data_IF_932829712687
#
_entry.id   IF_932829712687
#
_cell.length_a   1.000
_cell.length_b   1.000
_cell.length_c   1.000
_cell.angle_alpha   90.00
_cell.angle_beta   90.00
_cell.angle_gamma   90.00
#
_symmetry.space_group_name_H-M   'P 1'
#
loop_
_entity.id
_entity.type
_entity.pdbx_description
1 polymer ?
#
# COMPACT_ATOMS: atom_id res chain seq x y z
N UNK A 1 20.83 -43.95 5.82
CA UNK A 1 20.33 -42.86 4.72
C UNK A 1 20.03 -41.61 4.75
N UNK A 2 20.90 -41.27 6.20
CA UNK A 2 20.52 -40.12 6.60
C UNK A 2 21.79 -39.39 6.86
N UNK A 3 22.37 -39.31 6.64
CA UNK A 3 24.19 -39.00 6.80
C UNK A 3 24.28 -38.01 5.40
N UNK A 4 23.42 -37.99 4.17
CA UNK A 4 24.07 -37.29 3.50
C UNK A 4 22.93 -36.15 3.12
N UNK A 5 21.82 -36.25 3.96
CA UNK A 5 21.18 -35.24 3.68
C UNK A 5 21.40 -33.72 4.72
N UNK A 6 22.15 -34.14 5.58
CA UNK A 6 22.92 -32.79 6.73
C UNK A 6 24.28 -32.12 5.83
N UNK A 7 25.09 -33.61 5.45
CA UNK A 7 25.93 -32.56 4.57
C UNK A 7 25.84 -31.68 3.73
N UNK A 8 25.05 -32.08 2.63
CA UNK A 8 24.33 -30.55 1.88
C UNK A 8 24.04 -29.60 2.19
N UNK A 9 23.27 -29.74 3.30
CA UNK A 9 22.52 -28.61 4.02
C UNK A 9 23.91 -27.48 5.12
N UNK A 10 25.01 -28.33 4.92
CA UNK A 10 25.87 -27.63 5.84
C UNK A 10 26.64 -26.86 4.94
N UNK A 11 27.34 -27.85 3.82
CA UNK A 11 27.92 -26.89 2.31
C UNK A 11 27.13 -25.85 1.68
N UNK A 12 26.27 -25.66 1.51
CA UNK A 12 25.17 -24.42 1.15
C UNK A 12 24.94 -23.71 2.25
N UNK A 13 25.01 -23.47 2.88
CA UNK A 13 25.33 -22.75 4.32
C UNK A 13 26.90 -21.90 4.37
N UNK A 14 27.73 -22.49 3.51
CA UNK A 14 28.95 -21.88 3.51
C UNK A 14 29.58 -20.97 2.19
N UNK A 15 28.50 -21.20 0.99
CA UNK A 15 29.19 -20.25 0.35
C UNK A 15 28.45 -18.86 0.15
N UNK A 16 29.75 -17.92 0.27
CA UNK A 16 30.03 -17.26 0.21
C UNK A 16 28.73 -16.25 -0.93
N UNK A 17 27.92 -15.16 -0.86
CA UNK A 17 27.22 -15.05 -1.99
C UNK A 17 27.82 -14.45 -3.04
N UNK A 18 27.28 -15.27 -3.99
CA UNK A 18 28.02 -15.23 -5.32
C UNK A 18 27.58 -13.86 -5.90
N UNK A 19 28.53 -12.94 -6.40
CA UNK A 19 28.58 -11.37 -6.60
C UNK A 19 28.00 -11.32 -7.42
N UNK A 20 26.87 -11.04 -7.71
CA UNK A 20 25.91 -10.52 -8.90
C UNK A 20 26.92 -9.68 -9.95
N UNK A 21 26.53 -9.85 -11.38
CA UNK A 21 27.30 -9.35 -12.06
C UNK A 21 26.39 -7.80 -11.60
N UNK A 22 27.54 -6.47 -12.28
CA UNK A 22 27.15 -4.88 -11.47
C UNK A 22 25.88 -4.98 -13.04
N UNK A 23 24.61 -4.15 -12.26
CA UNK A 23 23.97 -3.93 -13.07
C UNK A 23 23.70 -2.41 -13.62
N UNK A 24 24.67 -2.60 -14.74
CA UNK A 24 25.00 -1.12 -15.72
C UNK A 24 23.54 -0.24 -15.89
N UNK A 25 23.33 0.75 -15.62
CA UNK A 25 22.07 1.28 -16.36
C UNK A 25 22.85 2.55 -17.51
N UNK A 26 21.93 2.63 -18.14
CA UNK A 26 21.93 3.31 -19.36
C UNK A 26 21.31 4.62 -19.82
N UNK A 27 21.85 5.57 -20.48
CA UNK A 27 21.23 6.55 -20.82
C UNK A 27 22.14 7.00 -22.14
N UNK A 28 21.19 7.78 -22.93
CA UNK A 28 21.53 7.86 -24.40
C UNK A 28 22.45 9.33 -23.92
N UNK A 29 24.25 8.88 -24.75
CA UNK A 29 24.56 9.71 -25.15
C UNK A 29 25.80 10.63 -23.49
N UNK A 30 25.48 9.43 -22.33
CA UNK A 30 26.24 9.25 -20.93
C UNK A 30 26.95 8.09 -20.55
N UNK A 31 28.18 8.48 -20.53
CA UNK A 31 28.71 6.88 -19.42
C UNK A 31 28.58 7.37 -17.97
N UNK A 32 28.28 5.85 -17.61
CA UNK A 32 28.94 6.18 -16.10
C UNK A 32 29.44 6.19 -15.11
N UNK A 33 29.66 7.33 -14.02
CA UNK A 33 30.57 8.13 -14.21
C UNK A 33 30.45 7.67 -12.03
N UNK A 34 29.05 6.71 -12.02
CA UNK A 34 29.08 6.71 -10.52
C UNK A 34 28.94 4.75 -9.98
N UNK A 35 29.88 4.60 -9.44
CA UNK A 35 29.51 2.98 -8.57
C UNK A 35 29.21 3.28 -7.41
N UNK A 36 27.84 2.26 -7.24
CA UNK A 36 27.29 2.19 -5.96
C UNK A 36 27.29 0.58 -5.71
N UNK A 37 28.18 0.47 -4.53
CA UNK A 37 28.23 -1.15 -4.40
C UNK A 37 27.35 -0.99 -2.61
N UNK A 38 26.18 -1.94 -2.80
CA UNK A 38 25.51 -2.12 -1.75
C UNK A 38 25.73 -3.45 -0.92
N UNK A 39 26.14 -4.10 0.52
CA UNK A 39 26.48 -4.72 0.95
C UNK A 39 27.10 -5.54 0.97
N UNK A 40 28.17 -5.68 -0.18
CA UNK A 40 29.00 -6.66 -1.29
C UNK A 40 28.37 -7.18 -1.82
N UNK A 41 26.93 -7.46 -2.04
CA UNK A 41 25.97 -8.49 -2.91
C UNK A 41 25.50 -7.83 -4.33
N UNK A 42 25.43 -6.09 -4.53
CA UNK A 42 25.48 -5.88 -5.72
C UNK A 42 25.88 -4.37 -6.21
N UNK A 43 26.12 -4.55 -7.50
CA UNK A 43 26.98 -3.20 -7.60
C UNK A 43 26.15 -2.49 -8.74
N UNK A 44 25.81 -1.09 -8.57
CA UNK A 44 25.27 -0.32 -9.65
C UNK A 44 26.24 0.55 -10.18
N UNK A 45 26.47 0.59 -11.98
CA UNK A 45 26.53 1.72 -12.56
C UNK A 45 25.48 2.69 -12.94
N UNK A 46 25.85 4.12 -12.76
CA UNK A 46 24.29 4.75 -12.47
C UNK A 46 25.68 6.20 -13.07
N UNK A 47 24.55 7.23 -12.99
CA UNK A 47 24.91 8.56 -13.78
C UNK A 47 24.47 9.62 -12.84
N UNK A 48 25.61 10.22 -12.32
CA UNK A 48 25.82 11.79 -11.52
C UNK A 48 24.24 12.52 -11.63
N UNK A 49 24.40 12.63 -13.16
CA UNK A 49 23.36 13.83 -14.00
C UNK A 49 22.26 13.43 -13.23
N UNK A 50 21.78 11.93 -13.17
CA UNK A 50 20.31 11.33 -13.25
C UNK A 50 20.19 11.76 -11.35
N UNK A 51 20.67 10.85 -10.75
CA UNK A 51 20.72 11.02 -8.91
C UNK A 51 20.83 12.64 -8.99
N UNK A 52 21.38 13.53 -9.63
CA UNK A 52 21.24 15.05 -8.76
C UNK A 52 19.60 15.33 -9.42
N UNK A 53 19.31 15.04 -10.85
CA UNK A 53 18.29 15.39 -11.47
C UNK A 53 17.20 14.90 -10.16
N UNK A 54 16.81 13.76 -9.78
CA UNK A 54 15.77 13.30 -9.21
C UNK A 54 15.75 13.11 -7.44
N UNK A 55 16.90 13.21 -6.62
CA UNK A 55 17.57 13.43 -5.04
C UNK A 55 18.15 14.38 -5.01
N UNK A 56 17.53 15.26 -4.26
CA UNK A 56 17.79 16.56 -3.59
C UNK A 56 18.81 16.15 -2.50
N UNK A 57 18.98 14.91 -1.71
CA UNK A 57 19.98 14.63 -1.31
C UNK A 57 21.48 14.15 -2.46
N UNK A 58 21.42 13.62 -3.50
CA UNK A 58 22.27 13.29 -4.28
C UNK A 58 22.96 15.11 -5.13
N UNK A 59 22.09 15.29 -5.11
CA UNK A 59 22.62 17.31 -5.49
C UNK A 59 23.49 17.89 -4.39
N UNK A 60 23.18 17.80 -3.27
CA UNK A 60 23.64 18.22 -2.52
C UNK A 60 24.81 17.19 -2.01
N UNK A 61 24.81 16.14 -1.89
CA UNK A 61 25.86 15.08 -1.22
C UNK A 61 27.19 14.91 -2.16
N UNK A 62 26.80 14.83 -3.80
CA UNK A 62 28.01 14.14 -4.03
C UNK A 62 29.07 15.39 -4.48
N UNK A 63 28.36 16.44 -5.03
CA UNK A 63 29.67 18.00 -5.29
C UNK A 63 29.77 18.27 -3.58
N UNK A 64 29.60 17.87 -2.33
CA UNK A 64 29.79 18.42 -1.28
C UNK A 64 31.23 19.25 -1.63
N UNK A 65 31.69 20.19 -0.64
CA UNK A 65 33.31 20.67 -1.02
C UNK A 65 33.81 19.58 0.04
N UNK A 66 33.13 19.32 1.19
CA UNK A 66 33.81 18.61 2.32
C UNK A 66 33.98 17.60 1.30
N UNK A 67 34.13 16.73 0.91
CA UNK A 67 34.92 15.46 0.02
C UNK A 67 35.33 16.07 -0.60
N UNK A 68 36.51 14.62 -0.69
CA UNK A 68 37.88 14.76 -0.95
C UNK A 68 37.03 14.43 -2.64
N UNK A 69 37.56 14.91 -3.98
CA UNK A 69 37.68 14.36 -5.22
C UNK A 69 37.99 13.31 -5.82
N UNK A 70 37.84 12.64 -6.77
CA UNK A 70 38.50 11.42 -6.82
C UNK A 70 39.88 11.72 -7.12
N UNK A 71 40.59 10.90 -7.56
CA UNK A 71 41.98 11.21 -7.68
C UNK A 71 41.80 11.17 -9.49
N UNK A 72 42.59 12.18 -10.20
CA UNK A 72 42.35 12.32 -11.52
C UNK A 72 42.68 10.71 -12.26
N UNK A 73 43.08 9.52 -11.73
CA UNK A 73 43.61 8.31 -12.19
C UNK A 73 42.29 7.27 -11.91
N UNK A 74 41.40 7.89 -11.41
CA UNK A 74 40.16 6.74 -10.41
C UNK A 74 39.18 6.46 -12.14
N UNK A 75 38.91 5.33 -12.24
CA UNK A 75 37.85 4.84 -13.38
C UNK A 75 36.49 5.33 -12.80
N UNK A 76 36.49 5.91 -11.69
CA UNK A 76 34.89 6.78 -11.13
C UNK A 76 35.14 7.91 -10.79
N UNK A 77 34.19 8.56 -10.98
CA UNK A 77 34.29 10.10 -10.40
C UNK A 77 33.28 10.36 -9.13
N UNK A 78 32.39 9.08 -8.68
CA UNK A 78 32.43 8.65 -7.51
C UNK A 78 32.24 7.30 -7.32
N UNK A 79 32.73 7.10 -6.48
CA UNK A 79 32.46 5.22 -5.66
C UNK A 79 32.23 5.04 -4.65
N UNK A 80 31.09 4.76 -4.19
CA UNK A 80 30.52 4.36 -2.70
C UNK A 80 30.09 3.26 -2.25
N UNK A 81 29.99 2.74 -1.23
CA UNK A 81 29.67 1.42 -0.67
C UNK A 81 28.56 2.18 0.45
N UNK A 82 27.73 0.44 0.43
CA UNK A 82 26.61 0.92 2.15
C UNK A 82 27.47 0.69 3.19
N UNK A 83 26.96 1.40 4.01
CA UNK A 83 27.66 1.33 5.59
C UNK A 83 25.99 1.18 6.57
N UNK A 84 25.96 0.49 7.07
CA UNK A 84 24.88 0.02 8.38
C UNK A 84 25.38 0.69 9.33
N UNK A 85 24.69 1.98 10.32
CA UNK A 85 24.88 2.94 11.42
C UNK A 85 25.02 1.79 12.66
N UNK A 86 25.50 2.48 13.31
CA UNK A 86 24.77 1.68 14.86
C UNK A 86 23.05 1.69 15.32
N UNK A 87 22.07 2.35 14.62
CA UNK A 87 20.63 2.83 14.62
C UNK A 87 20.39 1.22 13.53
N UNK A 88 20.93 0.70 12.67
CA UNK A 88 20.61 -0.13 11.91
C UNK A 88 19.89 0.75 11.08
N UNK A 89 19.70 1.91 10.29
CA UNK A 89 19.35 2.41 9.01
C UNK A 89 20.98 2.41 8.57
N UNK A 90 20.98 2.54 7.03
CA UNK A 90 22.16 2.92 6.36
C UNK A 90 22.18 3.63 5.05
N UNK A 91 23.24 4.20 4.97
CA UNK A 91 23.46 4.96 3.85
C UNK A 91 24.54 4.69 2.73
N UNK A 92 24.72 5.44 1.83
CA UNK A 92 25.55 5.25 1.08
C UNK A 92 26.91 6.15 1.11
N UNK A 93 28.38 5.90 1.88
CA UNK A 93 29.38 6.36 2.10
C UNK A 93 30.54 6.49 1.20
N UNK A 94 31.44 7.51 0.84
CA UNK A 94 32.58 7.18 0.07
C UNK A 94 33.49 6.21 0.16
N UNK A 95 33.67 5.51 -0.94
CA UNK A 95 34.70 4.33 -0.78
C UNK A 95 35.97 4.98 -0.50
N UNK A 96 36.79 4.56 0.71
CA UNK A 96 38.01 4.83 1.24
C UNK A 96 38.52 3.38 2.21
N UNK A 97 39.34 3.47 2.28
CA UNK A 97 40.05 2.40 3.13
C UNK A 97 39.46 2.15 4.69
N UNK A 98 38.47 3.34 4.85
CA UNK A 98 38.07 3.34 6.40
C UNK A 98 36.67 2.75 6.13
N UNK A 99 35.73 3.45 5.17
CA UNK A 99 34.80 2.54 4.57
C UNK A 99 34.51 1.36 4.45
N UNK A 100 35.17 0.72 3.67
CA UNK A 100 35.24 -0.64 3.58
C UNK A 100 35.31 -1.40 4.83
N UNK A 101 36.24 -0.68 5.69
CA UNK A 101 36.18 -1.71 6.97
C UNK A 101 35.09 -1.69 7.74
N UNK A 102 34.20 -0.11 7.82
CA UNK A 102 33.03 -0.34 8.70
C UNK A 102 31.81 -0.98 7.92
N UNK A 103 32.05 -0.79 6.78
CA UNK A 103 31.52 -1.98 6.06
C UNK A 103 30.61 -2.89 6.40
N UNK A 104 32.14 -3.74 7.50
CA UNK A 104 32.02 -5.09 7.91
C UNK A 104 31.86 -5.39 9.19
N UNK A 105 32.01 -3.60 10.22
CA UNK A 105 32.08 -3.12 11.62
C UNK A 105 30.68 -3.71 12.34
N UNK A 106 29.76 -4.86 11.51
CA UNK A 106 29.30 -6.32 12.73
C UNK A 106 27.68 -5.94 13.20
N UNK A 107 27.80 -4.20 12.42
CA UNK A 107 26.13 -3.72 12.55
C UNK A 107 25.32 -4.49 11.38
N UNK A 108 24.13 -4.73 12.41
CA UNK A 108 23.38 -5.56 11.32
C UNK A 108 21.69 -4.73 11.10
N UNK A 109 20.91 -4.89 10.06
CA UNK A 109 19.97 -4.18 9.55
C UNK A 109 18.80 -4.97 10.48
N UNK A 110 18.17 -4.63 10.90
CA UNK A 110 17.02 -4.55 11.78
C UNK A 110 15.74 -5.82 11.28
N UNK A 111 15.28 -6.71 12.09
CA UNK A 111 14.47 -7.64 11.12
C UNK A 111 13.33 -7.05 10.91
N UNK A 112 12.23 -7.32 9.95
CA UNK A 112 12.70 -8.20 9.26
C UNK A 112 13.36 -8.02 7.74
N UNK A 113 13.92 -6.52 8.03
CA UNK A 113 15.22 -5.92 6.78
C UNK A 113 16.12 -6.62 6.46
N UNK A 114 16.42 -6.89 5.21
CA UNK A 114 17.70 -7.91 4.66
C UNK A 114 18.47 -7.27 3.75
N UNK A 115 19.68 -7.69 3.63
CA UNK A 115 20.65 -6.57 2.92
C UNK A 115 20.28 -6.74 1.17
N UNK A 116 19.51 -8.35 1.12
CA UNK A 116 18.74 -8.57 -0.63
C UNK A 116 17.58 -7.77 -0.50
N UNK A 117 16.70 -7.18 0.71
CA UNK A 117 15.46 -6.74 0.06
C UNK A 117 15.66 -5.47 0.26
N UNK A 118 17.08 -4.86 0.80
CA UNK A 118 17.03 -3.30 0.75
C UNK A 118 17.95 -3.13 -0.35
N UNK A 119 18.45 -3.79 -1.10
CA UNK A 119 19.14 -4.29 -2.14
C UNK A 119 18.15 -3.66 -3.57
N UNK A 120 16.99 -4.58 -3.73
CA UNK A 120 16.22 -4.59 -4.56
C UNK A 120 15.08 -3.61 -4.37
N UNK A 121 14.73 -2.95 -2.85
CA UNK A 121 14.40 -1.82 -2.68
C UNK A 121 14.86 -0.64 -3.60
N UNK A 122 16.13 -0.36 -2.96
CA UNK A 122 17.38 0.66 -4.07
C UNK A 122 17.51 0.35 -5.63
N UNK A 123 17.48 -0.85 -5.82
CA UNK A 123 17.22 -0.73 -7.30
C UNK A 123 16.06 -0.45 -8.29
N UNK A 124 14.96 -0.77 -7.24
CA UNK A 124 13.68 -0.32 -7.97
C UNK A 124 13.29 1.35 -7.67
N UNK A 125 14.22 2.00 -6.81
CA UNK A 125 14.12 3.41 -7.02
C UNK A 125 15.06 4.21 -7.67
N UNK A 126 16.31 3.23 -8.03
CA UNK A 126 17.08 3.93 -9.35
C UNK A 126 16.36 3.25 -10.69
N UNK A 127 15.28 2.39 -10.80
CA UNK A 127 14.83 1.96 -11.65
C UNK A 127 13.59 3.26 -12.22
N UNK A 128 12.61 3.64 -10.95
CA UNK A 128 11.95 4.79 -11.26
C UNK A 128 12.76 6.15 -11.94
N UNK A 129 14.12 6.59 -11.48
CA UNK A 129 14.66 7.73 -11.50
C UNK A 129 15.01 7.20 -13.44
N UNK A 130 15.15 6.32 -13.68
CA UNK A 130 15.50 5.80 -15.15
C UNK A 130 14.40 5.52 -16.01
N UNK A 131 13.33 5.79 -15.48
CA UNK A 131 11.77 5.73 -15.55
C UNK A 131 11.74 4.09 -16.60
N UNK A 132 12.37 3.52 -15.76
CA UNK A 132 12.30 1.80 -15.84
C UNK A 132 11.28 1.14 -15.44
N UNK A 133 10.06 0.41 -15.86
CA UNK A 133 9.17 -0.10 -15.18
C UNK A 133 9.95 -1.19 -14.32
N UNK A 134 8.78 -1.09 -13.05
CA UNK A 134 9.48 -2.26 -12.45
C UNK A 134 8.32 -2.75 -11.56
N UNK A 135 7.92 -4.12 -11.10
CA UNK A 135 6.93 -4.74 -10.63
C UNK A 135 7.23 -4.83 -9.03
N UNK A 136 6.41 -4.52 -8.16
CA UNK A 136 6.00 -4.55 -6.54
C UNK A 136 5.94 -5.88 -6.09
N UNK A 137 6.71 -6.48 -5.38
CA UNK A 137 5.89 -7.80 -4.86
C UNK A 137 5.18 -7.83 -4.19
N UNK A 138 5.45 -7.21 -2.68
CA UNK A 138 4.44 -6.80 -2.07
C UNK A 138 4.38 -5.63 -1.22
N UNK A 139 3.64 -5.90 -0.16
CA UNK A 139 3.33 -4.36 0.39
C UNK A 139 4.30 -3.75 1.54
N UNK A 140 5.37 -4.45 1.91
CA UNK A 140 6.71 -4.55 2.18
C UNK A 140 7.76 -3.51 1.62
N UNK A 141 7.77 -4.51 0.23
CA UNK A 141 8.67 -4.11 -0.48
C UNK A 141 8.28 -2.07 -1.21
N UNK A 142 7.17 -2.24 -1.23
CA UNK A 142 6.82 -0.76 -1.18
C UNK A 142 7.23 0.69 -0.20
N UNK A 143 6.85 -0.35 1.26
CA UNK A 143 7.56 0.39 2.03
C UNK A 143 8.54 0.69 2.07
N UNK A 144 9.44 0.10 2.01
CA UNK A 144 11.43 -0.22 2.24
C UNK A 144 11.86 0.92 0.48
N UNK A 145 10.92 0.53 -0.45
CA UNK A 145 11.08 1.61 -1.61
C UNK A 145 10.73 3.10 -1.40
N UNK A 146 9.41 2.99 -0.22
CA UNK A 146 9.26 4.57 -0.25
C UNK A 146 10.29 5.13 0.92
N UNK A 147 10.89 4.29 2.34
CA UNK A 147 12.18 4.79 3.51
C UNK A 147 13.42 4.98 2.27
N UNK A 148 13.10 4.69 1.51
CA UNK A 148 14.22 4.86 0.71
C UNK A 148 13.99 6.07 0.39
N UNK A 149 13.23 6.15 -0.45
CA UNK A 149 12.81 7.93 -1.39
C UNK A 149 12.97 8.72 -0.52
N UNK A 150 12.31 8.50 0.67
CA UNK A 150 12.38 9.53 1.69
C UNK A 150 13.54 9.87 2.38
N UNK A 151 14.25 9.52 2.63
CA UNK A 151 15.57 9.25 2.85
C UNK A 151 17.17 10.19 1.57
N UNK A 152 16.30 9.39 0.80
CA UNK A 152 17.69 10.09 -0.65
C UNK A 152 16.56 11.56 -1.10
N UNK A 153 15.82 11.62 -0.71
CA UNK A 153 14.93 12.51 -1.06
C UNK A 153 14.51 13.02 -2.95
N UNK A 154 13.81 11.70 -2.86
CA UNK A 154 13.03 11.31 -3.84
C UNK A 154 11.85 10.47 -4.39
N UNK A 155 11.17 10.87 -3.00
CA UNK A 155 9.66 10.98 -3.59
C UNK A 155 9.19 11.19 -4.44
N UNK A 156 9.26 12.16 -5.16
CA UNK A 156 8.34 12.83 -6.45
C UNK A 156 8.43 11.65 -7.45
N UNK A 157 9.56 11.36 -7.77
CA UNK A 157 10.06 10.21 -8.86
C UNK A 157 9.43 9.19 -8.78
N UNK A 158 9.34 8.61 -7.29
CA UNK A 158 9.26 7.54 -6.75
C UNK A 158 7.93 7.17 -7.44
N UNK A 159 6.40 8.56 -6.67
CA UNK A 159 5.52 8.27 -6.87
C UNK A 159 5.14 8.15 -8.18
N UNK A 160 5.51 9.50 -9.10
CA UNK A 160 5.47 9.21 -10.15
C UNK A 160 5.52 7.79 -11.09
N UNK A 161 6.77 6.60 -10.31
CA UNK A 161 6.47 5.44 -11.00
C UNK A 161 5.71 4.75 -10.93
N UNK A 162 4.95 4.94 -10.03
CA UNK A 162 3.76 4.35 -9.56
C UNK A 162 3.08 4.18 -10.83
N UNK A 163 2.44 5.34 -11.44
CA UNK A 163 1.46 4.67 -12.45
C UNK A 163 1.94 4.04 -13.07
N UNK A 164 2.75 3.44 -13.36
CA UNK A 164 3.19 2.22 -14.53
C UNK A 164 3.15 1.13 -13.51
N UNK A 165 4.06 1.37 -12.05
CA UNK A 165 4.65 -0.03 -11.79
C UNK A 165 3.10 -0.95 -10.63
N UNK A 166 2.38 0.05 -10.24
CA UNK A 166 1.29 -0.87 -9.91
C UNK A 166 0.46 -1.80 -10.41
N UNK A 167 0.47 -0.76 -12.06
CA UNK A 167 0.01 -2.19 -13.20
C UNK A 167 0.81 -3.45 -13.37
N UNK A 168 1.70 -3.14 -13.22
CA UNK A 168 2.54 -4.47 -13.50
C UNK A 168 2.55 -5.33 -12.20
N UNK A 169 2.42 -5.15 -11.58
CA UNK A 169 2.44 -5.87 -9.86
C UNK A 169 1.24 -6.89 -9.48
N UNK A 170 0.96 -7.77 -10.18
CA UNK A 170 -0.24 -8.59 -9.57
C UNK A 170 0.08 -8.85 -8.22
N UNK A 171 1.16 -9.39 -8.07
CA UNK A 171 1.51 -10.02 -6.82
C UNK A 171 1.27 -8.59 -5.47
N UNK A 172 1.28 -7.85 -5.26
CA UNK A 172 1.41 -6.63 -5.14
C UNK A 172 -0.21 -6.52 -4.78
N UNK A 173 -0.96 -6.43 -5.68
CA UNK A 173 -2.17 -6.75 -5.78
C UNK A 173 -3.38 -7.42 -5.26
N UNK A 174 -3.03 -8.57 -5.06
CA UNK A 174 -3.15 -9.85 -4.79
C UNK A 174 -2.76 -9.87 -3.05
N UNK A 175 -1.86 -9.10 -2.93
CA UNK A 175 -1.52 -9.18 -1.06
C UNK A 175 -2.68 -7.88 -0.11
N UNK A 176 -2.88 -6.86 -1.25
CA UNK A 176 -3.30 -5.69 -0.57
C UNK A 176 -4.83 -6.37 -0.36
N UNK A 177 -5.71 -7.23 -1.94
CA UNK A 177 -6.96 -7.97 -1.66
C UNK A 177 -6.78 -8.81 -0.65
N UNK A 178 -6.02 -9.71 -0.22
CA UNK A 178 -5.92 -10.56 0.98
C UNK A 178 -6.28 -10.09 2.09
N UNK A 179 -6.00 -8.59 2.60
CA UNK A 179 -6.50 -7.94 3.65
C UNK A 179 -7.89 -7.35 3.97
N UNK A 180 -8.35 -7.38 3.03
CA UNK A 180 -9.91 -6.69 2.82
C UNK A 180 -10.76 -7.69 3.34
N UNK A 181 -10.44 -9.17 3.06
CA UNK A 181 -10.87 -10.66 3.44
C UNK A 181 -10.63 -11.31 4.43
N UNK A 182 -9.00 -11.12 5.31
CA UNK A 182 -9.17 -11.28 6.44
C UNK A 182 -9.51 -10.41 7.73
N UNK A 183 -9.14 -9.41 7.37
CA UNK A 183 -9.74 -8.28 8.88
C UNK A 183 -10.70 -8.64 9.29
N UNK A 184 -11.56 -8.80 8.72
CA UNK A 184 -13.41 -8.81 9.05
C UNK A 184 -13.38 -10.10 9.64
N UNK A 185 -12.45 -11.15 9.71
CA UNK A 185 -12.61 -12.36 10.33
C UNK A 185 -11.57 -12.64 11.55
N UNK A 186 -10.75 -11.48 12.07
CA UNK A 186 -10.58 -11.66 12.90
C UNK A 186 -10.50 -10.53 14.22
N UNK A 187 -11.81 -10.48 14.51
CA UNK A 187 -12.43 -9.26 15.68
C UNK A 187 -11.48 -10.25 17.06
N UNK A 188 -10.55 -8.89 17.62
CA UNK A 188 -9.80 -8.98 18.88
C UNK A 188 -11.29 -9.36 19.63
N UNK A 189 -11.39 -10.98 19.64
CA UNK A 189 -12.20 -11.26 20.84
C UNK A 189 -12.46 -9.91 22.04
N UNK A 190 -13.84 -9.78 22.01
CA UNK A 190 -13.67 -8.51 23.28
C UNK A 190 -14.18 -9.48 24.26
N UNK A 191 -12.88 -9.38 25.15
CA UNK A 191 -13.03 -10.21 26.57
C UNK A 191 -13.42 -9.49 27.60
N UNK A 192 -14.99 -9.38 26.94
CA UNK A 192 -15.97 -8.70 28.01
C UNK A 192 -15.99 -8.76 29.67
N UNK A 193 -15.22 -9.79 29.88
CA UNK A 193 -14.63 -9.64 31.40
C UNK A 193 -13.70 -8.04 31.57
N UNK A 194 -12.87 -7.65 31.20
CA UNK A 194 -12.16 -6.50 31.54
C UNK A 194 -13.09 -5.27 31.22
N UNK A 195 -14.10 -5.16 32.03
CA UNK A 195 -14.95 -3.81 32.19
C UNK A 195 -13.46 -2.97 33.32
N UNK A 196 -12.69 -2.09 32.14
CA UNK A 196 -12.01 -0.83 32.69
C UNK A 196 -10.54 -0.91 32.28
N UNK A 197 -10.33 -1.70 31.57
CA UNK A 197 -8.85 -1.66 30.41
C UNK A 197 -9.00 -0.85 29.45
N UNK A 198 -8.34 0.33 29.42
CA UNK A 198 -8.37 1.35 27.89
C UNK A 198 -7.47 0.44 26.69
N UNK A 199 -8.63 0.27 25.78
CA UNK A 199 -7.53 -1.04 24.99
C UNK A 199 -6.81 0.13 24.09
N UNK A 200 -5.09 -0.68 24.09
CA UNK A 200 -4.04 0.00 24.14
C UNK A 200 -4.08 -0.03 22.48
N UNK A 201 -3.74 1.85 22.59
CA UNK A 201 -3.77 2.33 20.62
C UNK A 201 -2.68 1.51 20.28
N UNK A 202 -3.22 1.23 19.11
CA UNK A 202 -2.48 0.57 18.17
C UNK A 202 -2.10 1.60 17.15
N UNK A 203 -0.85 1.86 17.30
CA UNK A 203 -0.17 3.27 16.36
C UNK A 203 0.20 2.82 15.27
N UNK A 204 0.68 1.53 15.07
CA UNK A 204 1.66 0.38 13.86
C UNK A 204 0.40 -0.14 13.36
N UNK A 205 0.47 -0.33 12.13
CA UNK A 205 -0.45 -1.85 11.56
C UNK A 205 0.81 -2.47 10.49
N UNK A 206 0.65 -3.87 10.73
CA UNK A 206 1.63 -4.48 9.40
C UNK A 206 1.85 -3.43 8.19
N UNK A 207 2.88 -3.96 7.29
CA UNK A 207 3.07 -3.48 6.51
C UNK A 207 1.91 -3.20 5.05
N UNK A 208 1.21 -4.27 5.03
CA UNK A 208 0.12 -4.98 3.83
C UNK A 208 -1.13 -4.15 4.69
N UNK A 209 -1.06 -3.78 5.88
CA UNK A 209 -2.58 -3.29 6.30
C UNK A 209 -3.33 -2.36 5.70
N UNK A 210 -4.51 -1.74 5.33
CA UNK A 210 -5.04 -0.81 4.67
C UNK A 210 -4.51 0.93 5.50
N UNK A 211 -4.64 0.86 6.55
CA UNK A 211 -3.92 2.07 6.95
C UNK A 211 -2.56 2.07 7.04
N UNK A 212 -1.99 1.32 7.10
CA UNK A 212 -0.13 1.59 6.63
C UNK A 212 -0.05 1.57 5.16
N UNK A 213 -0.62 0.97 4.27
CA UNK A 213 -1.33 1.76 2.55
C UNK A 213 -1.40 3.41 2.77
N UNK A 214 -2.21 3.74 3.57
CA UNK A 214 -3.21 5.08 3.23
C UNK A 214 -2.29 5.98 3.79
N UNK A 215 -1.40 5.51 4.67
CA UNK A 215 -0.45 6.52 5.16
C UNK A 215 0.67 6.35 4.30
N UNK A 216 1.49 5.50 3.85
CA UNK A 216 2.29 5.60 2.59
C UNK A 216 1.92 6.23 1.32
N UNK A 217 0.56 6.00 0.93
CA UNK A 217 0.07 6.73 -0.25
C UNK A 217 -0.12 8.45 -0.08
N UNK A 218 -0.20 8.67 1.19
CA UNK A 218 -0.38 10.06 1.55
C UNK A 218 1.14 10.75 1.40
N UNK A 219 1.63 10.17 2.03
CA UNK A 219 3.44 10.76 2.48
C UNK A 219 4.00 10.15 0.81
N UNK A 220 3.53 9.35 -0.03
CA UNK A 220 3.68 9.41 -1.65
C UNK A 220 3.14 10.70 -2.51
N UNK A 221 1.74 11.13 -1.52
CA UNK A 221 1.22 11.78 -2.33
C UNK A 221 0.44 11.54 -3.92
N UNK A 222 0.60 9.91 -3.53
CA UNK A 222 0.11 9.46 -5.03
C UNK A 222 -1.49 9.01 -4.79
N UNK A 223 -2.16 9.99 -5.96
CA UNK A 223 -3.79 9.76 -5.82
C UNK A 223 -4.79 8.57 -5.91
N UNK A 224 -3.96 8.01 -7.43
CA UNK A 224 -4.70 6.28 -7.49
C UNK A 224 -5.12 5.72 -5.90
N UNK A 225 -3.24 5.43 -5.48
CA UNK A 225 -3.15 4.17 -4.40
C UNK A 225 -3.80 5.08 -3.23
N UNK A 226 -4.10 6.01 -2.94
CA UNK A 226 -4.91 6.88 -1.93
C UNK A 226 -6.09 6.43 -1.71
N UNK A 227 -6.71 6.97 -3.01
CA UNK A 227 -8.34 7.13 -3.14
C UNK A 227 -8.44 4.80 -3.37
N UNK A 228 -7.29 4.22 -3.66
CA UNK A 228 -7.79 2.58 -3.26
C UNK A 228 -7.65 2.43 -1.91
N UNK A 229 -6.70 2.63 -1.40
CA UNK A 229 -6.87 2.65 0.35
C UNK A 229 -7.86 3.21 1.04
N UNK A 230 -8.16 4.61 0.83
CA UNK A 230 -9.53 5.30 1.36
C UNK A 230 -10.80 4.24 1.20
N UNK A 231 -10.97 3.66 -0.30
CA UNK A 231 -11.83 2.72 -0.19
C UNK A 231 -11.93 1.51 0.73
N UNK A 232 -10.71 0.80 1.25
CA UNK A 232 -10.51 -0.46 1.64
C UNK A 232 -10.84 0.21 3.07
N UNK A 233 -10.23 1.54 4.10
CA UNK A 233 -10.49 2.29 5.14
C UNK A 233 -11.68 2.11 5.14
N UNK A 234 -12.53 2.87 4.39
CA UNK A 234 -13.88 3.31 4.74
C UNK A 234 -14.90 2.03 4.90
N UNK A 235 -14.66 1.24 4.07
CA UNK A 235 -15.08 -0.20 4.01
C UNK A 235 -15.11 -1.09 5.16
N UNK A 236 -14.54 -1.09 5.89
CA UNK A 236 -14.39 -1.69 7.17
C UNK A 236 -14.32 -0.86 8.65
N UNK A 237 -14.63 0.72 8.34
CA UNK A 237 -14.39 1.71 9.62
C UNK A 237 -15.16 1.08 10.33
N UNK A 238 -16.85 0.33 9.99
CA UNK A 238 -17.76 0.35 11.47
C UNK A 238 -17.16 -0.58 12.37
N UNK A 239 -16.36 -1.38 11.92
CA UNK A 239 -16.02 -3.37 12.16
C UNK A 239 -14.26 -2.63 13.05
N UNK A 240 -13.82 -1.39 12.85
CA UNK A 240 -12.48 -0.97 13.49
C UNK A 240 -12.25 -0.18 13.68
N UNK A 241 -13.14 1.13 13.95
CA UNK A 241 -12.97 2.48 14.10
C UNK A 241 -12.00 2.73 15.56
N UNK A 242 -12.79 1.80 16.78
CA UNK A 242 -11.61 2.21 17.47
C UNK A 242 -10.27 1.67 17.70
N UNK A 243 -9.83 0.96 16.80
CA UNK A 243 -8.67 0.48 16.27
C UNK A 243 -7.70 1.29 15.42
N UNK A 244 -8.53 1.84 14.24
CA UNK A 244 -7.48 2.74 13.12
C UNK A 244 -7.97 4.20 13.58
N UNK A 245 -8.35 4.73 14.49
CA UNK A 245 -9.36 6.08 14.60
C UNK A 245 -7.83 6.84 15.18
N UNK A 246 -7.46 6.64 16.08
CA UNK A 246 -5.75 7.13 16.77
C UNK A 246 -5.10 7.37 15.67
N UNK A 247 -4.39 6.33 14.97
CA UNK A 247 -3.76 6.55 13.59
C UNK A 247 -3.39 7.40 12.20
N UNK A 248 -5.27 6.88 12.12
CA UNK A 248 -5.12 8.38 11.03
C UNK A 248 -5.63 9.62 11.33
N UNK A 249 -5.98 9.97 12.83
CA UNK A 249 -5.64 11.17 13.17
C UNK A 249 -4.39 11.76 13.39
N UNK A 250 -3.98 10.96 13.69
CA UNK A 250 -2.14 11.27 13.95
C UNK A 250 -1.46 11.33 12.26
N UNK A 251 -2.20 10.62 10.99
CA UNK A 251 -1.59 11.02 10.27
C UNK A 251 -2.49 12.17 9.66
N UNK A 252 -2.99 13.07 10.33
CA UNK A 252 -3.85 14.12 9.93
C UNK A 252 -4.94 13.97 8.62
N UNK A 253 -5.34 12.20 8.51
CA UNK A 253 -6.88 11.81 7.72
C UNK A 253 -8.02 12.29 7.98
N UNK A 254 -8.17 12.46 9.13
CA UNK A 254 -9.23 12.05 9.76
C UNK A 254 -10.48 13.13 9.14
N UNK A 255 -10.01 14.01 8.62
CA UNK A 255 -11.54 15.13 7.98
C UNK A 255 -11.80 14.67 6.64
N UNK A 256 -10.52 13.74 5.80
CA UNK A 256 -11.02 13.14 4.36
C UNK A 256 -11.79 12.05 4.47
N UNK A 257 -11.22 11.02 5.48
CA UNK A 257 -11.85 9.66 6.21
C UNK A 257 -12.89 10.02 6.47
N UNK A 258 -13.51 11.38 6.99
CA UNK A 258 -14.71 11.58 7.89
C UNK A 258 -15.78 12.13 6.24
N UNK A 259 -15.51 12.49 5.33
CA UNK A 259 -16.03 12.70 4.10
C UNK A 259 -16.16 11.42 3.39
N UNK A 260 -15.26 10.86 3.14
CA UNK A 260 -15.72 9.63 2.61
C UNK A 260 -16.46 8.81 3.23
N UNK A 261 -16.43 8.80 4.60
CA UNK A 261 -17.72 7.59 4.90
C UNK A 261 -18.71 8.09 5.58
N UNK A 262 -18.47 9.42 5.46
CA UNK A 262 -20.15 10.01 5.35
C UNK A 262 -20.78 10.30 4.18
N UNK A 263 -20.29 10.11 3.49
CA UNK A 263 -20.94 10.09 1.80
C UNK A 263 -21.23 8.49 1.63
N UNK A 264 -20.60 7.75 2.21
CA UNK A 264 -21.19 5.92 2.17
C UNK A 264 -22.69 5.77 2.97
N UNK A 265 -22.18 6.38 4.16
CA UNK A 265 -23.18 6.10 5.19
C UNK A 265 -25.09 7.02 4.41
N UNK A 266 -24.22 8.29 3.68
CA UNK A 266 -25.59 9.04 3.16
C UNK A 266 -26.15 8.24 2.15
N UNK A 267 -25.43 7.48 1.37
CA UNK A 267 -25.59 6.34 0.48
C UNK A 267 -26.46 5.52 1.05
N UNK A 268 -26.32 4.82 1.99
CA UNK A 268 -26.83 3.55 2.64
C UNK A 268 -27.98 4.15 3.84
N UNK A 269 -27.99 5.17 4.15
CA UNK A 269 -28.93 5.61 4.35
C UNK A 269 -30.45 6.05 3.02
N UNK A 270 -30.26 6.67 2.49
CA UNK A 270 -31.04 6.51 1.54
C UNK A 270 -31.72 5.55 1.04
N UNK A 271 -30.94 4.58 1.01
CA UNK A 271 -31.38 3.35 0.24
C UNK A 271 -32.31 2.67 0.99
N UNK A 272 -32.04 2.44 2.58
CA UNK A 272 -32.96 2.36 3.54
C UNK A 272 -34.06 2.97 3.85
N UNK A 273 -34.11 3.97 3.64
CA UNK A 273 -34.58 5.12 3.29
C UNK A 273 -36.70 4.37 2.58
N UNK A 274 -35.07 4.69 1.38
CA UNK A 274 -36.11 4.72 -0.10
C UNK A 274 -36.95 2.69 -0.14
N UNK A 275 -36.40 2.01 0.52
CA UNK A 275 -36.79 0.64 1.01
C UNK A 275 -38.24 0.69 1.73
N UNK A 276 -37.87 1.23 2.57
CA UNK A 276 -39.11 1.47 3.72
C UNK A 276 -40.19 2.35 3.29
N UNK A 277 -39.47 3.60 2.95
CA UNK A 277 -41.05 4.43 2.27
C UNK A 277 -41.55 3.64 1.00
N UNK A 278 -40.83 2.69 0.19
CA UNK A 278 -41.64 2.26 -0.86
C UNK A 278 -42.54 0.66 -0.03
N UNK A 279 -42.02 0.18 1.14
CA UNK A 279 -43.05 -0.92 1.66
C UNK A 279 -44.37 -0.60 2.63
N UNK A 280 -44.00 1.39 2.47
CA UNK A 280 -45.35 1.49 3.19
C UNK A 280 -46.07 2.69 2.27
N UNK A 281 -45.84 2.02 1.05
CA UNK A 281 -46.91 3.15 0.07
C UNK A 281 -47.20 2.27 -1.04
N UNK A 282 -46.20 1.03 -1.20
CA UNK A 282 -46.76 -0.10 -2.50
C UNK A 282 -46.28 -1.46 -1.77
N UNK A 283 -47.83 -2.14 -1.79
CA UNK A 283 -47.84 -3.50 -1.45
C UNK A 283 -47.17 -4.27 -2.32
N UNK A 284 -46.82 -4.26 -3.26
CA UNK A 284 -46.15 -5.29 -4.88
C UNK A 284 -44.93 -5.30 -3.72
N UNK A 285 -44.17 -4.57 -3.57
CA UNK A 285 -42.75 -3.85 -3.25
C UNK A 285 -42.70 -4.28 -2.20
N UNK A 286 -43.46 -3.91 -0.91
CA UNK A 286 -43.24 -4.57 0.22
C UNK A 286 -43.10 -6.02 0.67
N UNK A 287 -44.20 -7.28 -0.50
CA UNK A 287 -44.11 -8.26 -0.80
C UNK A 287 -42.52 -8.74 -1.01
N UNK A 288 -42.16 -8.29 -2.12
CA UNK A 288 -41.32 -8.46 -2.92
C UNK A 288 -40.17 -8.18 -1.96
N UNK A 289 -40.00 -7.03 -1.25
CA UNK A 289 -38.71 -6.93 -0.29
C UNK A 289 -38.73 -7.85 1.07
N UNK A 290 -40.10 -8.55 1.74
CA UNK A 290 -40.13 -9.36 2.58
C UNK A 290 -39.77 -10.68 1.82
N UNK A 291 -40.45 -11.13 0.46
CA UNK A 291 -40.15 -12.11 -0.12
C UNK A 291 -38.20 -12.46 -0.03
N UNK A 292 -37.36 -11.19 -0.42
CA UNK A 292 -35.95 -11.28 -0.37
C UNK A 292 -35.53 -11.56 0.66
N UNK A 293 -35.91 -10.67 1.70
CA UNK A 293 -35.28 -10.49 3.53
C UNK A 293 -35.48 -11.99 4.08
N UNK A 294 -36.47 -12.54 3.86
CA UNK A 294 -36.87 -14.30 4.48
C UNK A 294 -36.24 -15.26 3.80
N UNK A 295 -36.00 -14.85 2.41
CA UNK A 295 -34.86 -16.08 1.83
C UNK A 295 -33.75 -15.89 2.35
N UNK A 296 -32.90 -14.49 3.01
CA UNK A 296 -32.02 -14.40 3.57
C UNK A 296 -31.98 -14.84 5.02
N UNK A 297 -33.35 -14.68 5.56
CA UNK A 297 -33.18 -14.84 6.92
C UNK A 297 -32.40 -16.27 7.50
N UNK A 298 -32.16 -17.46 6.87
CA UNK A 298 -31.48 -18.72 7.71
C UNK A 298 -30.00 -18.31 7.49
N UNK A 299 -29.48 -17.42 6.42
CA UNK A 299 -28.42 -16.60 6.09
C UNK A 299 -27.87 -15.91 7.16
N UNK A 300 -28.67 -15.24 7.59
CA UNK A 300 -28.61 -13.44 8.50
C UNK A 300 -29.01 -14.65 10.17
N UNK A 301 -29.66 -15.91 10.37
CA UNK A 301 -29.83 -16.36 11.76
C UNK A 301 -28.47 -16.93 12.18
N UNK A 302 -27.20 -17.32 10.95
CA UNK A 302 -26.23 -18.02 11.53
C UNK A 302 -25.01 -17.05 12.12
N UNK A 303 -25.24 -15.92 11.08
CA UNK A 303 -24.50 -14.40 11.69
C UNK A 303 -24.38 -13.49 12.34
N UNK A 304 -23.72 -13.05 13.42
CA UNK A 304 -24.48 -12.42 14.64
C UNK A 304 -24.49 -10.95 14.56
N UNK A 305 -24.68 -10.76 12.86
CA UNK A 305 -25.16 -9.35 12.54
C UNK A 305 -25.90 -8.94 10.81
N UNK A 306 -26.89 -8.25 10.97
CA UNK A 306 -27.53 -8.17 9.70
C UNK A 306 -26.09 -7.35 7.93
N UNK A 307 -25.84 -8.25 7.56
CA UNK A 307 -24.95 -7.91 6.53
C UNK A 307 -25.72 -6.90 5.37
N UNK A 308 -25.54 -5.56 5.34
CA UNK A 308 -26.13 -4.48 4.69
C UNK A 308 -25.56 -5.20 3.38
N UNK A 309 -24.34 -5.04 3.39
CA UNK A 309 -23.77 -5.21 1.61
C UNK A 309 -24.47 -6.22 0.85
N UNK A 310 -24.18 -7.27 1.79
CA UNK A 310 -25.02 -8.84 0.94
C UNK A 310 -26.36 -8.71 0.39
N UNK A 311 -27.06 -7.69 1.50
CA UNK A 311 -28.68 -7.69 1.16
C UNK A 311 -28.72 -6.88 -0.05
N UNK A 312 -28.18 -6.24 0.28
CA UNK A 312 -28.19 -4.51 -1.20
C UNK A 312 -28.19 -5.63 -2.74
N UNK A 313 -26.88 -6.09 -2.14
CA UNK A 313 -26.47 -6.87 -3.42
C UNK A 313 -27.89 -7.71 -4.14
N UNK A 314 -28.38 -8.81 -3.42
CA UNK A 314 -29.15 -9.50 -3.33
C UNK A 314 -30.66 -8.68 -4.08
N UNK A 315 -30.89 -7.72 -3.11
CA UNK A 315 -32.17 -6.99 -3.18
C UNK A 315 -32.36 -6.35 -5.09
N UNK A 316 -30.83 -6.15 -4.99
CA UNK A 316 -30.47 -5.34 -6.67
C UNK A 316 -30.92 -6.32 -7.50
N UNK A 317 -30.21 -7.41 -7.51
CA UNK A 317 -30.06 -8.78 -8.29
C UNK A 317 -31.40 -9.39 -8.91
N UNK A 318 -32.71 -9.15 -7.43
CA UNK A 318 -34.12 -9.59 -7.60
C UNK A 318 -34.69 -8.56 -8.13
N UNK A 319 -34.57 -7.39 -7.90
CA UNK A 319 -35.80 -6.30 -8.54
C UNK A 319 -35.58 -6.21 -10.36
N UNK A 320 -34.56 -6.74 -10.88
CA UNK A 320 -34.03 -6.26 -12.26
C UNK A 320 -35.81 -7.06 -12.75
N UNK A 321 -36.55 -8.24 -12.94
CA UNK A 321 -37.68 -8.52 -13.19
C UNK A 321 -38.85 -7.86 -12.55
N UNK A 322 -38.35 -7.26 -11.26
CA UNK A 322 -39.88 -6.73 -10.58
C UNK A 322 -40.18 -5.53 -11.49
N UNK A 323 -41.54 -4.90 -11.07
CA UNK A 323 -42.51 -3.87 -11.75
C UNK A 323 -43.13 -3.24 -10.52
N UNK A 324 -42.74 -1.75 -10.31
CA UNK A 324 -43.18 -1.30 -9.36
C UNK A 324 -42.59 0.75 -9.22
N UNK A 325 -43.50 1.52 -8.98
CA UNK A 325 -43.31 2.92 -9.23
C UNK A 325 -42.10 3.60 -8.49
N UNK A 326 -41.99 2.33 -7.31
CA UNK A 326 -40.97 2.97 -6.65
C UNK A 326 -39.49 2.26 -6.85
N UNK A 327 -39.72 1.25 -7.51
CA UNK A 327 -38.80 0.32 -7.98
C UNK A 327 -37.04 1.07 -9.16
N UNK A 328 -37.97 2.13 -9.85
CA UNK A 328 -36.93 2.96 -10.46
C UNK A 328 -35.68 3.73 -9.36
N UNK A 329 -36.41 4.38 -8.31
CA UNK A 329 -35.97 5.29 -7.43
C UNK A 329 -34.92 4.51 -6.56
N UNK A 330 -35.71 3.45 -5.79
CA UNK A 330 -34.70 2.24 -4.81
C UNK A 330 -33.67 1.88 -6.20
N UNK A 331 -33.30 1.54 -7.07
CA UNK A 331 -32.51 0.74 -8.51
C UNK A 331 -31.67 2.11 -8.45
N UNK A 332 -31.70 3.23 -8.59
CA UNK A 332 -30.84 4.35 -8.62
C UNK A 332 -29.50 4.13 -7.52
N UNK A 333 -30.32 4.34 -6.07
CA UNK A 333 -29.75 4.29 -4.95
C UNK A 333 -29.02 3.16 -5.06
N UNK A 334 -29.68 1.84 -5.17
CA UNK A 334 -28.90 0.53 -5.23
C UNK A 334 -27.60 0.99 -6.04
N UNK A 335 -27.93 0.95 -7.11
CA UNK A 335 -26.76 1.39 -8.06
C UNK A 335 -25.71 2.04 -7.76
N UNK A 336 -25.98 3.15 -7.30
CA UNK A 336 -24.56 4.37 -6.15
C UNK A 336 -23.89 3.69 -5.03
N UNK A 337 -25.18 3.28 -4.15
CA UNK A 337 -24.17 2.05 -2.79
C UNK A 337 -23.50 1.15 -3.63
N UNK A 338 -23.82 0.51 -4.51
CA UNK A 338 -23.24 -0.79 -5.24
C UNK A 338 -22.41 -0.55 -6.23
N UNK A 339 -21.74 0.52 -6.24
CA UNK A 339 -20.77 1.20 -7.30
C UNK A 339 -19.38 0.47 -6.60
N UNK A 340 -18.53 -0.11 -7.66
CA UNK A 340 -17.35 -0.50 -6.78
C UNK A 340 -16.20 0.93 -7.82
N UNK A 341 -15.72 1.56 -7.33
CA UNK A 341 -14.93 2.63 -6.83
C UNK A 341 -13.13 2.21 -7.42
N UNK A 342 -12.99 0.98 -6.85
CA UNK A 342 -11.56 0.93 -6.59
C UNK A 342 -11.34 1.03 -8.20
N UNK A 343 -9.92 1.51 -8.42
CA UNK A 343 -8.86 1.66 -9.45
C UNK A 343 -8.79 0.55 -9.86
N UNK A 344 -7.51 -0.26 -9.39
CA UNK A 344 -6.70 -1.10 -9.33
C UNK A 344 -7.00 -2.52 -9.51
N UNK A 345 -8.30 -2.74 -8.60
CA UNK A 345 -8.94 -3.73 -9.10
C UNK A 345 -10.15 -4.33 -9.07
N UNK A 346 -10.65 -2.80 -9.89
CA UNK A 346 -11.98 -2.67 -10.53
C UNK A 346 -12.90 -4.27 -11.32
N UNK A 347 -12.02 -4.91 -11.78
CA UNK A 347 -12.79 -6.18 -12.28
C UNK A 347 -13.08 -7.50 -11.44
N UNK A 348 -12.79 -7.38 -10.67
CA UNK A 348 -12.26 -8.62 -9.77
C UNK A 348 -13.42 -9.10 -8.51
N UNK A 349 -13.65 -7.16 -7.86
CA UNK A 349 -14.10 -7.03 -6.70
C UNK A 349 -15.66 -6.53 -6.73
N UNK A 350 -16.50 -7.24 -6.30
CA UNK A 350 -18.07 -7.01 -6.60
C UNK A 350 -18.58 -6.52 -4.97
N UNK A 351 -19.24 -5.66 -4.49
CA UNK A 351 -19.91 -4.96 -3.12
C UNK A 351 -20.81 -6.02 -2.78
N UNK A 352 -20.73 -6.95 -1.95
CA UNK A 352 -22.04 -7.12 -1.49
C UNK A 352 -21.57 -9.19 -2.04
N UNK A 353 -20.57 -9.53 -2.79
CA UNK A 353 -20.41 -11.01 -3.21
C UNK A 353 -18.85 -11.30 -2.49
N UNK A 354 -18.78 -12.33 -2.82
CA UNK A 354 -17.68 -12.94 -2.57
C UNK A 354 -16.47 -12.48 -1.61
N UNK A 355 -15.97 -12.32 -1.61
CA UNK A 355 -14.97 -11.80 -0.58
C UNK A 355 -15.13 -10.54 -0.24
N UNK A 356 -16.06 -9.62 -0.45
CA UNK A 356 -16.69 -8.20 -0.45
C UNK A 356 -18.12 -8.29 0.19
N UNK A 357 -18.48 -9.85 0.62
CA UNK A 357 -19.53 -9.88 1.27
C UNK A 357 -20.63 -8.73 2.29
N UNK A 358 -19.06 -8.19 2.73
CA UNK A 358 -19.77 -7.02 3.61
C UNK A 358 -19.16 -5.73 3.37
N UNK A 359 -18.98 -5.57 2.46
CA UNK A 359 -18.20 -3.94 2.43
C UNK A 359 -18.99 -3.78 1.11
N UNK A 360 -18.90 -2.33 1.00
CA UNK A 360 -19.52 -1.11 0.67
C UNK A 360 -17.72 -0.54 -0.28
N UNK A 361 -18.22 -0.64 -1.55
CA UNK A 361 -16.81 -0.35 -2.36
C UNK A 361 -16.84 1.47 -3.43
N UNK A 362 -18.19 1.61 -2.65
CA UNK A 362 -18.58 3.32 -3.25
C UNK A 362 -18.01 4.30 -2.83
N UNK A 363 -16.66 4.70 -1.66
CA UNK A 363 -16.46 5.88 -1.21
C UNK A 363 -15.47 6.63 -2.22
N UNK A 364 -15.91 7.53 -2.07
CA UNK A 364 -14.97 8.52 -3.44
C UNK A 364 -14.24 9.60 -2.53
N UNK A 365 -13.16 10.05 -3.39
CA UNK A 365 -12.33 11.23 -2.75
C UNK A 365 -12.08 11.96 -3.92
N UNK A 366 -12.56 13.25 -3.73
CA UNK A 366 -12.59 14.25 -4.84
C UNK A 366 -10.98 15.09 -4.88
N UNK A 367 -10.52 15.46 -5.80
CA UNK A 367 -8.77 15.73 -5.84
C UNK A 367 -8.95 16.69 -5.02
N UNK A 368 -10.30 17.72 -4.52
CA UNK A 368 -10.29 18.95 -3.75
C UNK A 368 -9.92 18.41 -2.19
N UNK A 369 -10.42 17.39 -2.00
CA UNK A 369 -10.49 16.42 -0.42
C UNK A 369 -8.99 15.91 -0.73
N UNK A 370 -7.64 15.79 -1.29
CA UNK A 370 -6.95 15.06 -1.10
C UNK A 370 -6.00 16.11 -0.05
N UNK A 371 -5.70 15.52 0.93
CA UNK A 371 -4.21 16.16 2.05
C UNK A 371 -3.15 16.98 1.68
N UNK A 372 -2.85 16.90 -0.03
CA UNK A 372 -2.41 17.58 -0.42
C UNK A 372 -2.54 18.44 -1.34
N UNK A 373 -1.80 19.69 -2.32
CA UNK A 373 -2.49 20.31 -3.43
C UNK A 373 -1.79 19.22 -4.94
N UNK A 374 -2.23 19.35 -5.78
CA UNK A 374 -1.86 18.73 -6.72
C UNK A 374 -0.52 19.15 -7.63
N UNK A 375 -1.11 20.57 -7.65
CA UNK A 375 0.47 21.50 -8.36
C UNK A 375 1.59 21.54 -7.36
N UNK A 376 1.32 21.38 -6.52
CA UNK A 376 2.48 21.86 -4.95
C UNK A 376 3.74 20.40 -5.54
N UNK A 377 4.67 20.97 -6.10
CA UNK A 377 5.78 20.44 -6.51
C UNK A 377 6.99 20.26 -5.53
N UNK A 378 6.94 21.05 -4.41
CA UNK A 378 7.83 21.04 -3.72
C UNK A 378 7.14 19.91 -2.08
N UNK A 379 8.02 18.53 -1.67
CA UNK A 379 7.70 17.54 -1.56
C UNK A 379 7.53 17.24 -0.12
#
# INVERSE_FOLDING_TARGET
MDRGIKRKASEEALREPEVEPPVIFKSPGLKPDVRLRLFGIREFHVHASILKLYSNYFRKFLDSPEKTPAAPSASWKYDYVSVVDEDGEWGLEVCDQNAEASANDGHSLPLPRTPVSEAVAFEKLLNAMYSKPTAIEDSRELHDMTRLADFYCALPVLSTSLYISLWNSPKFLDDIRSLSTAAYHKRPVRDTRVLGATPPIVTEFPPNHPVSLLKLAAKLRHPILFREMMVYVVSLWESNRSIWEPAIKDAGLDDVLAKAYNTVHHLQASVFFGIFRGAVNDEAWRVKVYEVASQLEPLMATKKQMEMGFFCYRLRDKLTDFESEVKLEVSQMLSSLMKNTLVLNKGICIPGYGDYFHQYLCAEVKDEDLPWDLEETDW
#
